data_IF_970486422258
#
_entry.id   IF_970486422258
#
_cell.length_a   1.000
_cell.length_b   1.000
_cell.length_c   1.000
_cell.angle_alpha   90.00
_cell.angle_beta   90.00
_cell.angle_gamma   90.00
#
_symmetry.space_group_name_H-M   'P 1'
#
loop_
_entity.id
_entity.type
_entity.pdbx_description
1 polymer ?
#
# COMPACT_ATOMS: atom_id res chain seq x y z
N UNK A 1 -0.58 25.12 12.42
CA UNK A 1 0.70 24.69 11.72
C UNK A 1 0.96 25.51 10.73
N UNK A 2 2.19 26.00 10.46
CA UNK A 2 2.70 27.11 9.75
C UNK A 2 3.10 26.17 8.36
N UNK A 3 3.68 27.74 6.89
CA UNK A 3 3.78 27.27 6.18
C UNK A 3 5.07 26.22 5.72
N UNK A 4 6.43 26.90 7.08
CA UNK A 4 7.06 25.94 6.91
C UNK A 4 7.18 24.32 7.21
N UNK A 5 6.43 24.78 8.10
CA UNK A 5 6.14 23.08 8.55
C UNK A 5 5.69 22.05 7.85
N UNK A 6 4.80 22.91 7.19
CA UNK A 6 3.66 21.95 5.93
C UNK A 6 4.80 21.67 5.01
N UNK A 7 5.65 22.79 4.35
CA UNK A 7 6.40 21.79 3.31
C UNK A 7 7.66 21.47 3.48
N UNK A 8 8.02 21.18 5.26
CA UNK A 8 9.21 20.38 5.83
C UNK A 8 8.30 18.88 5.49
N UNK A 9 7.12 19.15 6.06
CA UNK A 9 6.25 17.76 6.65
C UNK A 9 6.24 17.29 4.93
N UNK A 10 5.78 18.08 4.09
CA UNK A 10 6.04 17.38 2.43
C UNK A 10 7.19 16.91 2.12
N UNK A 11 8.01 17.22 2.65
CA UNK A 11 9.95 16.94 2.08
C UNK A 11 10.06 15.50 2.94
N UNK A 12 9.40 15.48 4.23
CA UNK A 12 9.48 14.28 4.66
C UNK A 12 8.21 12.82 4.28
N UNK A 13 7.48 13.30 3.71
CA UNK A 13 7.20 12.41 3.30
C UNK A 13 7.32 11.86 2.05
N UNK A 14 7.48 12.75 0.91
CA UNK A 14 8.24 12.96 -0.31
C UNK A 14 9.24 11.83 -0.41
N UNK A 15 10.26 12.00 0.89
CA UNK A 15 11.66 11.69 0.51
C UNK A 15 11.30 10.17 1.55
N UNK A 16 10.43 9.60 2.36
CA UNK A 16 10.08 8.44 3.02
C UNK A 16 9.19 7.56 2.86
N UNK A 17 8.21 8.38 1.44
CA UNK A 17 7.23 7.15 0.78
C UNK A 17 7.90 6.24 0.19
N UNK A 18 8.95 6.70 -0.57
CA UNK A 18 9.66 6.27 -1.63
C UNK A 18 10.90 4.77 -1.29
N UNK A 19 11.41 5.32 -0.05
CA UNK A 19 12.01 4.65 0.68
C UNK A 19 11.35 3.95 1.98
N UNK A 20 11.89 2.43 1.90
CA UNK A 20 11.50 1.50 2.83
C UNK A 20 11.57 1.59 4.11
N UNK A 21 11.28 2.63 4.88
CA UNK A 21 11.38 3.65 5.79
C UNK A 21 10.36 4.18 6.99
N UNK A 22 9.45 3.91 6.88
CA UNK A 22 8.12 4.13 7.26
C UNK A 22 8.29 5.69 7.25
N UNK A 23 7.33 6.29 6.43
CA UNK A 23 7.12 7.74 6.19
C UNK A 23 5.90 7.90 7.41
N UNK A 24 4.74 7.30 7.73
CA UNK A 24 3.98 7.73 8.82
C UNK A 24 4.76 7.87 10.33
N UNK A 25 5.84 7.10 10.62
CA UNK A 25 6.38 6.84 11.72
C UNK A 25 7.17 8.36 11.64
N UNK A 26 8.18 8.92 10.63
CA UNK A 26 9.00 10.03 10.32
C UNK A 26 7.92 10.93 10.41
N UNK A 27 6.49 11.33 10.20
CA UNK A 27 5.41 11.98 10.38
C UNK A 27 5.25 12.67 11.63
N UNK A 28 4.95 11.11 12.26
CA UNK A 28 4.45 11.38 13.38
C UNK A 28 5.58 11.70 14.59
N UNK A 29 7.09 11.35 14.28
CA UNK A 29 8.39 12.22 14.90
C UNK A 29 8.33 13.62 15.00
N UNK A 30 8.29 13.83 13.61
CA UNK A 30 8.47 15.50 13.23
C UNK A 30 7.36 16.47 14.23
N UNK A 31 6.06 15.77 14.02
CA UNK A 31 4.98 16.26 14.21
C UNK A 31 5.21 16.63 16.12
N UNK A 32 5.48 15.45 17.10
CA UNK A 32 5.87 15.81 18.31
C UNK A 32 7.10 16.19 18.44
N UNK A 33 7.97 16.42 18.14
CA UNK A 33 9.01 16.81 18.43
C UNK A 33 9.07 18.34 18.12
N UNK A 34 8.44 19.37 17.01
CA UNK A 34 8.11 20.26 16.29
C UNK A 34 6.87 21.36 16.62
N UNK A 35 6.12 20.74 17.73
CA UNK A 35 5.01 20.68 18.64
C UNK A 35 4.04 21.22 17.19
N UNK A 36 4.08 20.45 16.43
CA UNK A 36 2.49 20.87 14.82
C UNK A 36 1.55 20.75 15.38
N UNK A 37 0.75 21.47 15.58
CA UNK A 37 -0.62 21.59 16.46
C UNK A 37 -1.16 21.56 15.05
N UNK A 38 -2.01 19.76 14.88
CA UNK A 38 -2.82 18.95 14.21
C UNK A 38 -4.35 19.02 14.40
N UNK A 39 -4.91 19.90 14.52
CA UNK A 39 -6.47 20.64 14.78
C UNK A 39 -6.82 19.71 12.76
N UNK A 40 -6.06 19.61 12.14
CA UNK A 40 -6.46 19.28 11.03
C UNK A 40 -5.73 17.99 10.44
N UNK A 41 -4.82 16.85 11.67
CA UNK A 41 -3.86 16.46 11.44
C UNK A 41 -4.24 15.17 10.48
N UNK A 42 -5.44 14.59 10.66
CA UNK A 42 -5.60 13.69 9.83
C UNK A 42 -6.15 13.67 8.54
N UNK A 43 -6.81 15.07 7.83
CA UNK A 43 -6.92 15.66 6.22
C UNK A 43 -5.15 15.93 5.92
N UNK A 44 -4.88 16.57 6.31
CA UNK A 44 -3.45 17.05 5.97
C UNK A 44 -2.29 15.79 5.94
N UNK A 45 -2.27 14.48 6.23
CA UNK A 45 -1.79 13.28 6.54
C UNK A 45 -2.46 12.41 4.90
N UNK A 46 -3.49 12.40 5.36
CA UNK A 46 -4.11 11.72 3.47
C UNK A 46 -3.55 12.81 2.37
N UNK A 47 -3.59 14.34 2.70
CA UNK A 47 -3.01 15.25 1.33
C UNK A 47 -1.75 14.53 1.01
N UNK A 48 -0.79 14.72 1.99
CA UNK A 48 0.18 14.22 1.97
C UNK A 48 0.30 13.27 0.94
N UNK A 49 -0.16 11.99 1.34
CA UNK A 49 -0.35 10.70 0.68
C UNK A 49 -0.82 10.77 -0.65
N UNK A 50 -1.97 11.35 -1.17
CA UNK A 50 -2.22 12.06 -2.25
C UNK A 50 -1.26 12.32 -3.15
N UNK A 51 -0.46 13.50 -2.83
CA UNK A 51 0.61 14.01 -2.96
C UNK A 51 1.43 12.71 -3.86
N UNK A 52 2.10 12.35 -2.97
CA UNK A 52 2.95 10.43 -3.36
C UNK A 52 2.20 10.11 -4.48
N UNK A 53 1.05 9.41 -3.71
CA UNK A 53 0.10 8.86 -4.93
C UNK A 53 0.17 8.98 -6.08
N UNK A 54 0.31 10.70 -6.34
CA UNK A 54 -0.47 11.18 -7.49
C UNK A 54 1.14 11.18 -8.31
N UNK A 55 2.29 11.44 -7.99
CA UNK A 55 3.87 11.19 -8.41
C UNK A 55 4.19 9.72 -8.86
N UNK A 56 3.56 9.17 -7.58
CA UNK A 56 3.60 7.73 -8.40
C UNK A 56 2.71 7.28 -9.66
N UNK A 57 1.58 7.53 -9.99
CA UNK A 57 0.77 8.07 -11.02
C UNK A 57 1.11 8.31 -12.69
N UNK A 58 1.79 9.34 -12.14
CA UNK A 58 2.61 10.44 -13.29
C UNK A 58 3.85 9.28 -13.77
N UNK A 59 4.23 9.02 -12.86
CA UNK A 59 5.70 8.09 -13.41
C UNK A 59 5.03 6.66 -14.24
N UNK A 60 4.75 5.84 -13.21
CA UNK A 60 4.01 4.69 -13.77
C UNK A 60 2.72 4.62 -14.46
N UNK A 61 2.27 5.67 -15.42
CA UNK A 61 0.89 5.59 -15.95
C UNK A 61 0.34 5.13 -16.38
N UNK A 62 1.50 4.07 -17.33
CA UNK A 62 1.35 2.53 -18.35
C UNK A 62 1.24 1.67 -17.41
N UNK A 63 2.28 0.82 -16.93
CA UNK A 63 1.95 -0.25 -15.99
C UNK A 63 -0.01 0.10 -15.07
N UNK A 64 0.29 1.21 -15.00
CA UNK A 64 -1.30 1.67 -13.80
C UNK A 64 -1.76 1.25 -14.58
N UNK A 65 -2.66 1.72 -15.79
CA UNK A 65 -3.49 1.68 -16.92
C UNK A 65 -3.49 0.30 -17.04
N UNK A 66 -2.49 -0.70 -17.49
CA UNK A 66 -2.89 -2.09 -17.59
C UNK A 66 -2.92 -2.67 -16.82
N UNK A 67 -2.67 -2.10 -15.19
CA UNK A 67 -3.10 -3.44 -14.07
C UNK A 67 -4.35 -2.76 -13.79
N UNK A 68 -4.85 -1.53 -14.15
CA UNK A 68 -6.68 -1.36 -14.14
C UNK A 68 -7.23 -2.22 -15.11
N UNK A 69 -6.99 -1.93 -16.07
CA UNK A 69 -7.36 -3.07 -17.40
C UNK A 69 -7.43 -4.39 -17.11
N UNK A 70 -6.58 -4.85 -16.57
CA UNK A 70 -6.40 -6.54 -15.71
C UNK A 70 -7.57 -6.19 -15.09
N UNK A 71 -7.24 -5.74 -13.92
CA UNK A 71 -8.41 -5.59 -13.50
C UNK A 71 -9.99 -5.77 -13.46
N UNK A 72 -10.33 -5.27 -14.19
CA UNK A 72 -11.56 -4.74 -15.05
C UNK A 72 -12.25 -6.34 -15.56
N UNK A 73 -10.66 -6.66 -16.74
CA UNK A 73 -11.11 -8.15 -17.51
C UNK A 73 -11.32 -8.85 -15.99
N UNK A 74 -10.57 -9.58 -14.79
CA UNK A 74 -10.68 -9.83 -13.93
C UNK A 74 -12.41 -10.00 -13.51
N UNK A 75 -12.78 -8.77 -13.49
CA UNK A 75 -14.13 -8.69 -12.63
C UNK A 75 -14.89 -8.75 -12.99
N UNK A 76 -15.15 -8.46 -14.72
CA UNK A 76 -16.00 -9.15 -16.05
C UNK A 76 -15.93 -10.55 -16.08
N UNK A 77 -14.96 -11.40 -15.98
CA UNK A 77 -14.66 -12.85 -15.86
C UNK A 77 -15.27 -13.52 -15.02
N UNK A 78 -15.18 -12.70 -13.63
CA UNK A 78 -15.97 -13.66 -12.47
C UNK A 78 -17.25 -13.35 -12.62
N UNK A 79 -17.68 -11.94 -13.15
CA UNK A 79 -19.47 -11.30 -13.37
C UNK A 79 -19.84 -12.89 -14.28
N UNK A 80 -19.09 -13.13 -15.20
CA UNK A 80 -19.81 -13.66 -16.25
C UNK A 80 -19.81 -15.11 -15.96
N UNK A 81 -18.80 -15.84 -15.34
CA UNK A 81 -18.63 -17.28 -14.29
C UNK A 81 -19.84 -17.30 -13.57
N UNK A 82 -19.99 -16.10 -12.40
CA UNK A 82 -21.13 -15.92 -11.76
C UNK A 82 -22.69 -16.58 -12.62
N UNK A 83 -22.84 -15.63 -13.83
CA UNK A 83 -23.75 -15.82 -14.55
C UNK A 83 -24.70 -17.42 -15.09
N UNK A 84 -22.85 -17.92 -15.61
CA UNK A 84 -23.33 -19.07 -15.98
C UNK A 84 -23.52 -19.79 -14.91
N UNK A 85 -22.93 -20.29 -13.88
CA UNK A 85 -23.20 -20.85 -12.56
C UNK A 85 -24.66 -20.61 -11.97
N UNK A 86 -25.33 -19.74 -12.19
CA UNK A 86 -26.77 -19.31 -11.75
C UNK A 86 -27.61 -19.75 -13.26
N UNK A 87 -26.80 -19.98 -14.01
CA UNK A 87 -28.15 -20.95 -15.48
C UNK A 87 -28.30 -19.55 -15.80
N UNK A 88 -28.23 -18.76 -15.89
CA UNK A 88 -28.59 -17.52 -17.13
C UNK A 88 -28.08 -17.60 -18.19
N UNK A 89 -26.72 -18.28 -18.31
CA UNK A 89 -26.14 -18.06 -19.37
C UNK A 89 -26.15 -19.80 -20.30
N UNK A 90 -26.49 -20.25 -21.52
CA UNK A 90 -26.50 -21.45 -21.87
C UNK A 90 -25.38 -22.53 -22.45
N UNK A 91 -24.40 -21.75 -22.89
CA UNK A 91 -23.31 -22.26 -23.04
C UNK A 91 -21.95 -23.01 -22.13
N UNK A 92 -22.80 -22.71 -20.88
CA UNK A 92 -21.95 -23.64 -19.49
C UNK A 92 -20.67 -23.86 -19.61
N UNK A 93 -19.45 -22.91 -20.26
CA UNK A 93 -18.05 -22.82 -20.76
C UNK A 93 -18.18 -22.01 -19.43
N UNK A 94 -17.12 -21.67 -18.52
CA UNK A 94 -16.18 -21.09 -17.29
C UNK A 94 -15.12 -20.53 -18.61
N UNK A 95 -14.74 -19.42 -18.31
CA UNK A 95 -13.70 -18.16 -18.68
C UNK A 95 -12.51 -18.42 -17.08
N UNK A 96 -11.46 -18.55 -17.74
CA UNK A 96 -10.02 -18.53 -16.83
C UNK A 96 -9.90 -17.23 -16.57
N UNK A 97 -10.47 -17.37 -14.99
CA UNK A 97 -10.14 -15.83 -14.92
C UNK A 97 -8.42 -15.46 -14.93
N UNK A 98 -7.95 -16.34 -14.68
CA UNK A 98 -6.37 -15.76 -14.32
C UNK A 98 -5.29 -16.64 -15.40
N UNK A 99 -4.86 -16.35 -16.21
CA UNK A 99 -4.34 -17.01 -17.62
C UNK A 99 -2.87 -15.97 -18.35
N UNK A 100 -3.01 -15.23 -17.70
CA UNK A 100 -1.59 -14.28 -17.84
C UNK A 100 -1.26 -13.63 -16.48
N UNK A 101 0.27 -13.26 -16.42
CA UNK A 101 1.30 -13.24 -15.20
C UNK A 101 1.16 -11.61 -14.74
N UNK A 102 0.39 -10.82 -15.47
CA UNK A 102 -0.14 -9.24 -15.39
C UNK A 102 -1.31 -9.65 -13.85
N UNK A 103 -2.72 -10.35 -14.95
CA UNK A 103 -3.56 -10.90 -13.59
C UNK A 103 -3.31 -11.54 -12.51
N UNK A 104 -2.15 -12.46 -12.71
CA UNK A 104 -1.63 -13.22 -11.42
C UNK A 104 -1.43 -12.38 -10.60
N UNK A 105 -0.34 -11.25 -10.73
CA UNK A 105 0.22 -10.05 -9.74
C UNK A 105 -1.33 -9.34 -9.10
N UNK A 106 -2.39 -8.95 -10.75
CA UNK A 106 -3.50 -8.26 -9.59
C UNK A 106 -3.58 -9.10 -8.88
N UNK A 107 -4.16 -10.43 -9.03
CA UNK A 107 -4.72 -11.39 -7.68
C UNK A 107 -4.00 -11.35 -6.78
N UNK A 108 -2.75 -11.63 -6.62
CA UNK A 108 -2.06 -11.58 -5.14
C UNK A 108 -2.14 -10.11 -4.67
N UNK A 109 -2.11 -8.90 -5.63
CA UNK A 109 -2.51 -7.99 -4.96
C UNK A 109 -3.77 -7.63 -3.77
N UNK A 110 -4.54 -7.68 -4.78
CA UNK A 110 -6.03 -8.15 -3.99
C UNK A 110 -6.34 -9.22 -2.50
N UNK A 111 -5.56 -10.64 -2.62
CA UNK A 111 -5.44 -11.48 -1.55
C UNK A 111 -4.34 -10.87 -0.48
N UNK A 112 -3.48 -10.40 -0.60
CA UNK A 112 -2.52 -9.39 0.21
C UNK A 112 -3.24 -7.98 1.03
N UNK A 113 -4.23 -7.52 -0.12
CA UNK A 113 -4.99 -6.31 1.10
C UNK A 113 -5.76 -7.03 1.89
N UNK A 114 -6.18 -7.64 1.70
CA UNK A 114 -7.34 -8.40 2.50
C UNK A 114 -6.97 -8.64 3.96
N UNK A 115 -6.35 -9.36 4.26
CA UNK A 115 -5.47 -9.26 5.35
C UNK A 115 -4.99 -8.42 6.40
N UNK A 116 -4.45 -7.65 5.55
CA UNK A 116 -3.87 -5.95 5.89
C UNK A 116 -5.12 -4.69 5.75
N UNK A 117 -6.22 -5.00 5.41
CA UNK A 117 -7.32 -4.15 5.79
C UNK A 117 -7.64 -4.43 7.04
N UNK A 118 -7.99 -5.82 7.41
CA UNK A 118 -8.69 -6.26 8.47
C UNK A 118 -8.09 -5.96 9.34
N UNK A 119 -6.31 -6.37 9.78
CA UNK A 119 -5.79 -5.72 10.44
C UNK A 119 -5.58 -4.10 10.88
N UNK A 120 -5.58 -3.34 9.76
CA UNK A 120 -5.39 -1.84 9.39
C UNK A 120 -7.12 -1.60 10.27
N UNK A 121 -7.89 -1.78 9.96
CA UNK A 121 -9.45 -1.47 10.93
C UNK A 121 -9.12 -2.44 12.06
N UNK A 122 -8.71 -3.31 12.48
CA UNK A 122 -8.82 -3.58 14.25
C UNK A 122 -7.77 -2.73 14.57
N UNK A 123 -6.91 -2.38 13.99
CA UNK A 123 -5.47 -1.91 14.80
C UNK A 123 -5.64 -0.41 15.06
N UNK A 124 -6.61 0.22 14.02
CA UNK A 124 -7.03 1.76 14.29
C UNK A 124 -6.63 2.58 15.38
N UNK A 125 -7.64 2.01 16.21
CA UNK A 125 -7.56 3.12 17.40
C UNK A 125 -6.21 2.94 18.14
N UNK A 126 -6.08 2.03 18.12
CA UNK A 126 -4.44 1.18 18.75
C UNK A 126 -3.54 2.36 18.19
N UNK A 127 -2.97 1.88 17.01
CA UNK A 127 -1.93 2.74 16.07
C UNK A 127 -2.30 4.10 16.35
N UNK A 128 -3.27 4.67 16.13
CA UNK A 128 -3.45 6.24 16.59
C UNK A 128 -2.65 6.40 17.55
N UNK A 129 -3.87 6.11 19.02
CA UNK A 129 -3.36 6.09 20.15
C UNK A 129 -1.71 6.12 20.47
N UNK A 130 -1.20 5.53 19.98
CA UNK A 130 0.36 4.77 19.97
C UNK A 130 1.16 5.71 19.13
N UNK A 131 0.94 6.26 18.37
CA UNK A 131 1.35 7.50 17.15
C UNK A 131 1.83 8.57 17.86
N UNK A 132 0.79 8.59 18.93
CA UNK A 132 0.97 10.33 20.01
C UNK A 132 2.01 9.96 20.95
N UNK A 133 2.40 8.72 21.18
CA UNK A 133 3.65 9.08 22.64
C UNK A 133 4.80 8.52 21.67
N UNK A 134 6.34 9.83 21.60
CA UNK A 134 7.26 9.96 20.97
C UNK A 134 8.04 8.04 21.34
N UNK A 135 8.17 7.79 22.25
CA UNK A 135 8.71 6.71 22.25
C UNK A 135 8.57 5.52 21.32
N UNK A 136 7.24 5.48 20.91
CA UNK A 136 6.42 4.16 20.19
C UNK A 136 7.01 4.28 18.35
N UNK A 137 6.83 5.28 18.34
CA UNK A 137 7.18 5.38 16.40
C UNK A 137 8.88 5.42 16.08
N UNK A 138 9.63 5.70 17.64
CA UNK A 138 10.88 5.66 17.88
C UNK A 138 11.44 4.49 17.83
N UNK A 139 10.59 3.60 18.22
CA UNK A 139 11.36 2.26 18.74
C UNK A 139 10.97 1.36 17.51
N UNK A 140 9.54 1.66 16.94
CA UNK A 140 8.94 1.17 15.37
C UNK A 140 10.11 1.52 14.35
N UNK A 141 10.52 2.71 14.16
CA UNK A 141 11.55 3.45 13.77
C UNK A 141 12.95 2.44 13.62
N UNK A 142 13.39 2.17 14.65
CA UNK A 142 14.99 1.56 15.12
C UNK A 142 14.63 -0.30 14.45
N UNK A 143 13.20 -0.99 14.82
CA UNK A 143 13.11 -1.85 14.30
C UNK A 143 12.92 -1.87 13.50
N UNK A 144 12.46 -1.43 12.24
CA UNK A 144 12.32 -1.22 10.94
C UNK A 144 14.02 -0.90 10.45
N UNK A 145 14.52 -0.09 10.95
CA UNK A 145 16.05 -0.05 10.35
C UNK A 145 17.26 -1.30 11.00
N UNK A 146 16.68 -1.75 11.97
CA UNK A 146 17.40 -2.96 12.00
C UNK A 146 16.95 -4.22 11.01
N UNK A 147 15.29 -4.33 10.78
CA UNK A 147 14.89 -5.08 9.10
C UNK A 147 15.71 -5.23 8.23
N UNK A 148 15.79 -3.84 8.11
CA UNK A 148 15.96 -3.29 7.16
C UNK A 148 17.65 -3.43 7.00
N UNK A 149 18.62 -3.39 7.91
CA UNK A 149 20.01 -3.89 7.85
C UNK A 149 20.26 -5.31 7.42
N UNK A 150 19.27 -6.48 8.02
CA UNK A 150 19.48 -7.38 7.64
C UNK A 150 19.02 -7.83 6.23
N UNK A 151 17.94 -7.59 5.71
CA UNK A 151 17.96 -7.48 4.66
C UNK A 151 18.86 -6.97 3.47
N UNK A 152 19.58 -6.18 4.20
CA UNK A 152 20.68 -5.88 2.92
C UNK A 152 22.03 -7.02 2.71
N UNK A 153 21.51 -7.30 3.73
CA UNK A 153 22.53 -8.60 4.08
C UNK A 153 22.49 -9.70 3.62
N UNK A 154 21.44 -10.17 2.93
CA UNK A 154 20.41 -11.42 2.72
C UNK A 154 20.66 -10.89 1.01
N UNK A 155 21.52 -12.30 0.14
CA UNK A 155 21.84 -12.34 -1.00
C UNK A 155 20.18 -12.07 -1.97
N UNK A 156 20.10 -11.51 -3.23
CA UNK A 156 19.33 -11.40 -4.41
C UNK A 156 18.32 -12.31 -4.26
N UNK A 157 17.15 -12.49 -4.07
CA UNK A 157 16.08 -13.31 -4.54
C UNK A 157 16.25 -13.81 -5.99
N UNK A 158 16.50 -14.92 -6.90
CA UNK A 158 16.00 -15.04 -8.10
C UNK A 158 14.77 -15.19 -8.53
N UNK A 159 14.02 -14.70 -7.79
CA UNK A 159 12.29 -14.92 -7.98
C UNK A 159 11.91 -14.10 -8.87
N UNK A 160 11.10 -13.80 -10.22
CA UNK A 160 10.52 -12.98 -10.66
C UNK A 160 9.25 -12.69 -10.18
N UNK A 161 8.48 -11.73 -10.34
CA UNK A 161 6.50 -11.40 -9.63
C UNK A 161 6.40 -12.85 -10.35
N UNK A 162 6.63 -12.98 -11.89
CA UNK A 162 5.96 -14.17 -12.49
C UNK A 162 5.63 -15.75 -11.98
N UNK A 163 6.68 -15.52 -10.79
CA UNK A 163 7.31 -16.91 -10.18
C UNK A 163 6.22 -17.18 -8.95
N UNK A 164 6.01 -16.04 -8.42
CA UNK A 164 5.51 -16.43 -7.27
C UNK A 164 4.42 -17.42 -7.27
N UNK A 165 4.18 -17.96 -5.87
CA UNK A 165 2.68 -18.79 -5.93
C UNK A 165 1.81 -17.81 -5.28
N UNK A 166 1.07 -18.43 -4.46
CA UNK A 166 -0.17 -17.74 -3.87
C UNK A 166 -0.13 -18.21 -2.58
N UNK A 167 1.38 -19.36 -2.27
CA UNK A 167 1.64 -19.86 -0.66
C UNK A 167 3.16 -19.15 -0.50
N UNK A 168 3.70 -18.23 -1.32
CA UNK A 168 4.45 -17.85 -0.70
C UNK A 168 4.96 -16.67 -0.17
#
# INVERSE_FOLDING_TARGET
MSMVQSVIMGLIQGLTEFLPVSSSGHLALFKILFNVNTDTGLLFDIMLHVGTLLAVCIVYYKDIFHLVKEFIGIVIDCIYNLTVLVGKNGDGVYRHVVYNGYRKFVMLVIVSTIPTGILGFVASDLVTAASEILFVPGICLIITAGLLFICDRVPEGHKRPKQVGYAN
#
